data_IF_801582075909
#
_entry.id   IF_801582075909
#
_cell.length_a   1.000
_cell.length_b   1.000
_cell.length_c   1.000
_cell.angle_alpha   90.00
_cell.angle_beta   90.00
_cell.angle_gamma   90.00
#
_symmetry.space_group_name_H-M   'P 1'
#
loop_
_entity.id
_entity.type
_entity.pdbx_description
1 polymer ?
#
# COMPACT_ATOMS: atom_id res chain seq x y z
N UNK A 1 -40.33 -20.30 -53.16
CA UNK A 1 -39.72 -21.14 -52.44
C UNK A 1 -38.35 -20.43 -51.58
N UNK A 2 -37.49 -19.97 -52.34
CA UNK A 2 -36.45 -19.55 -51.24
C UNK A 2 -36.30 -18.06 -50.35
N UNK A 3 -38.08 -17.85 -50.11
CA UNK A 3 -37.56 -17.07 -48.64
C UNK A 3 -38.81 -17.27 -47.16
N UNK A 4 -38.91 -18.69 -47.93
CA UNK A 4 -38.90 -19.58 -46.29
C UNK A 4 -37.58 -20.26 -45.83
N UNK A 5 -36.80 -20.68 -46.70
CA UNK A 5 -35.31 -21.24 -45.90
C UNK A 5 -34.65 -20.21 -45.08
N UNK A 6 -34.73 -18.48 -45.29
CA UNK A 6 -34.28 -17.72 -44.45
C UNK A 6 -34.36 -17.40 -43.28
N UNK A 7 -36.39 -17.29 -43.65
CA UNK A 7 -36.60 -17.56 -41.71
C UNK A 7 -36.38 -18.19 -41.23
N UNK A 8 -36.27 -19.64 -41.55
CA UNK A 8 -35.84 -20.52 -40.68
C UNK A 8 -34.64 -20.75 -39.75
N UNK A 9 -33.50 -20.27 -40.79
CA UNK A 9 -31.81 -20.02 -40.12
C UNK A 9 -31.41 -18.79 -38.75
N UNK A 10 -32.27 -17.89 -39.23
CA UNK A 10 -32.41 -17.06 -37.99
C UNK A 10 -33.31 -16.97 -36.89
N UNK A 11 -34.04 -18.34 -36.53
CA UNK A 11 -34.16 -18.66 -35.61
C UNK A 11 -34.11 -19.99 -34.69
N UNK A 12 -32.32 -20.42 -35.78
CA UNK A 12 -31.55 -21.58 -34.70
C UNK A 12 -30.92 -20.62 -34.42
N UNK A 13 -30.28 -19.64 -34.76
CA UNK A 13 -28.79 -18.93 -34.13
C UNK A 13 -28.90 -17.95 -32.82
N UNK A 14 -30.20 -18.20 -32.22
CA UNK A 14 -30.30 -17.47 -31.18
C UNK A 14 -30.35 -18.25 -30.09
N UNK A 15 -29.95 -19.60 -29.42
CA UNK A 15 -30.09 -20.51 -28.44
C UNK A 15 -29.14 -20.62 -28.15
N UNK A 16 -27.76 -19.88 -28.49
CA UNK A 16 -26.12 -20.56 -27.89
C UNK A 16 -25.39 -19.42 -27.62
N UNK A 17 -26.04 -18.19 -26.70
CA UNK A 17 -25.34 -17.38 -26.18
C UNK A 17 -25.94 -17.51 -24.98
N UNK A 18 -26.12 -18.70 -23.71
CA UNK A 18 -26.70 -18.35 -22.63
C UNK A 18 -26.24 -19.92 -21.92
N UNK A 19 -25.11 -20.05 -22.15
CA UNK A 19 -23.77 -21.03 -21.42
C UNK A 19 -22.56 -20.54 -21.15
N UNK A 20 -22.25 -20.07 -19.90
CA UNK A 20 -21.19 -19.41 -19.62
C UNK A 20 -21.23 -18.47 -18.41
N UNK A 21 -22.07 -18.65 -17.42
CA UNK A 21 -22.26 -17.95 -15.95
C UNK A 21 -22.94 -18.94 -15.19
N UNK A 22 -21.44 -20.16 -14.16
CA UNK A 22 -21.85 -20.43 -13.16
C UNK A 22 -21.88 -19.83 -12.35
N UNK A 23 -23.44 -19.48 -11.84
CA UNK A 23 -23.89 -18.79 -10.97
C UNK A 23 -24.08 -19.83 -9.48
N UNK A 24 -22.76 -20.57 -9.27
CA UNK A 24 -22.49 -21.14 -8.15
C UNK A 24 -21.61 -20.60 -7.05
N UNK A 25 -21.65 -19.26 -7.12
CA UNK A 25 -20.98 -18.18 -6.04
C UNK A 25 -21.78 -18.95 -4.50
N UNK A 26 -21.66 -20.33 -3.93
CA UNK A 26 -22.45 -20.27 -3.04
C UNK A 26 -22.04 -19.27 -1.61
N UNK A 27 -22.75 -18.44 -0.97
CA UNK A 27 -22.64 -17.79 0.05
C UNK A 27 -22.11 -18.81 1.32
N UNK A 28 -21.05 -18.76 1.93
CA UNK A 28 -20.57 -18.53 3.01
C UNK A 28 -21.46 -19.60 4.34
N UNK A 29 -21.53 -20.79 4.76
CA UNK A 29 -22.20 -21.37 5.55
C UNK A 29 -21.68 -21.17 7.02
N UNK A 30 -22.31 -21.30 7.64
CA UNK A 30 -22.27 -20.94 9.58
C UNK A 30 -21.42 -22.09 9.78
N UNK A 31 -20.56 -23.26 9.03
CA UNK A 31 -19.46 -23.67 9.27
C UNK A 31 -18.41 -23.04 8.82
N UNK A 32 -17.81 -21.74 8.33
CA UNK A 32 -16.83 -20.96 7.77
C UNK A 32 -16.31 -20.83 8.90
N UNK A 33 -16.47 -20.08 9.99
CA UNK A 33 -16.23 -19.68 11.28
C UNK A 33 -14.92 -20.77 11.48
N UNK A 34 -15.22 -22.21 11.16
CA UNK A 34 -14.55 -23.64 11.42
C UNK A 34 -13.19 -23.57 10.36
N UNK A 35 -13.34 -22.69 9.07
CA UNK A 35 -12.00 -21.90 8.36
C UNK A 35 -10.80 -21.64 8.82
N UNK A 36 -10.85 -20.57 9.81
CA UNK A 36 -9.52 -19.82 10.47
C UNK A 36 -8.65 -20.58 11.03
N UNK A 37 -9.45 -22.19 11.76
CA UNK A 37 -8.39 -22.80 11.82
C UNK A 37 -7.80 -24.03 10.98
N UNK A 38 -8.39 -23.91 9.62
CA UNK A 38 -7.44 -24.98 8.97
C UNK A 38 -6.60 -23.82 8.28
N UNK A 39 -4.92 -24.68 7.56
CA UNK A 39 -4.22 -24.34 7.15
C UNK A 39 -4.18 -23.03 6.93
N UNK A 40 -4.83 -22.76 5.97
CA UNK A 40 -5.28 -21.37 5.09
C UNK A 40 -6.85 -21.01 4.96
N UNK A 41 -7.36 -20.77 6.15
CA UNK A 41 -8.46 -19.97 5.94
C UNK A 41 -9.81 -21.12 5.14
N UNK A 42 -9.66 -22.19 4.47
CA UNK A 42 -10.09 -22.27 2.86
C UNK A 42 -9.61 -22.10 1.45
N UNK A 43 -8.65 -20.91 1.75
CA UNK A 43 -8.48 -20.24 0.52
C UNK A 43 -7.19 -21.37 -0.47
N UNK A 44 -7.43 -21.79 -1.52
CA UNK A 44 -6.78 -22.45 -1.81
C UNK A 44 -5.95 -21.79 -3.11
N UNK A 45 -4.59 -22.51 -3.92
CA UNK A 45 -3.81 -21.50 -4.61
C UNK A 45 -4.70 -22.26 -6.20
N UNK A 46 -5.74 -21.30 -6.27
CA UNK A 46 -6.60 -21.13 -7.66
C UNK A 46 -6.52 -20.15 -8.05
N UNK A 47 -6.67 -19.58 -9.72
CA UNK A 47 -7.04 -18.10 -9.99
C UNK A 47 -8.46 -17.39 -9.49
N UNK A 48 -8.96 -16.35 -9.28
CA UNK A 48 -9.71 -15.75 -9.12
C UNK A 48 -10.20 -14.80 -10.15
N UNK A 49 -11.29 -14.29 -9.91
CA UNK A 49 -11.72 -12.66 -10.84
C UNK A 49 -10.85 -12.02 -10.52
N UNK A 50 -10.44 -11.06 -11.30
CA UNK A 50 -9.71 -9.89 -10.95
C UNK A 50 -10.24 -9.37 -10.00
N UNK A 51 -9.51 -8.62 -9.23
CA UNK A 51 -9.63 -7.89 -7.54
C UNK A 51 -10.69 -8.46 -6.74
N UNK A 52 -11.22 -10.08 -6.78
CA UNK A 52 -11.78 -11.29 -6.57
C UNK A 52 -13.57 -10.56 -6.88
N UNK A 53 -13.47 -10.12 -8.28
CA UNK A 53 -14.53 -9.91 -8.74
C UNK A 53 -15.26 -8.06 -7.46
N UNK A 54 -14.65 -7.55 -6.67
CA UNK A 54 -14.91 -6.86 -6.03
C UNK A 54 -14.53 -5.43 -6.66
N UNK A 55 -15.93 -4.74 -7.49
CA UNK A 55 -16.00 -3.70 -7.88
C UNK A 55 -15.15 -1.94 -7.32
N UNK A 56 -15.16 -2.08 -6.16
CA UNK A 56 -14.44 -1.02 -4.99
C UNK A 56 -12.95 -1.32 -5.18
N UNK A 57 -12.71 -2.69 -5.34
CA UNK A 57 -11.21 -2.61 -5.68
C UNK A 57 -10.59 -2.06 -6.57
N UNK A 58 -11.39 -2.78 -7.39
CA UNK A 58 -11.65 -2.18 -9.34
C UNK A 58 -11.18 -0.50 -9.45
N UNK A 59 -12.49 0.15 -8.52
CA UNK A 59 -12.30 1.51 -8.83
C UNK A 59 -11.04 2.09 -7.81
N UNK A 60 -10.79 1.69 -7.19
CA UNK A 60 -9.43 2.10 -6.42
C UNK A 60 -8.37 1.57 -7.54
N UNK A 61 -7.66 1.32 -8.14
CA UNK A 61 -6.87 0.81 -9.19
C UNK A 61 -6.73 2.56 -10.05
N UNK A 62 -7.80 2.83 -10.49
CA UNK A 62 -7.50 4.31 -11.06
C UNK A 62 -7.10 5.48 -10.33
N UNK A 63 -7.25 5.40 -8.88
CA UNK A 63 -6.62 6.15 -7.99
C UNK A 63 -5.29 6.61 -7.44
N UNK A 64 -4.46 5.57 -8.32
CA UNK A 64 -3.28 5.91 -8.07
C UNK A 64 -2.64 5.91 -10.00
N UNK A 65 -1.96 7.55 -10.48
CA UNK A 65 -1.42 7.86 -11.46
C UNK A 65 0.31 7.31 -11.73
N UNK A 66 -0.10 6.75 -12.79
CA UNK A 66 2.02 6.65 -13.10
C UNK A 66 2.45 8.10 -14.05
N UNK A 67 3.64 8.52 -13.23
CA UNK A 67 4.01 9.86 -13.28
C UNK A 67 5.49 9.52 -14.18
N UNK A 68 5.34 9.85 -15.86
CA UNK A 68 6.27 10.01 -16.51
C UNK A 68 7.33 11.10 -15.88
N UNK A 69 8.10 11.24 -14.65
CA UNK A 69 8.95 11.96 -14.68
C UNK A 69 10.34 12.04 -15.53
N UNK A 70 10.25 13.30 -16.08
CA UNK A 70 11.31 13.82 -17.38
C UNK A 70 12.76 14.00 -16.99
N UNK A 71 12.93 13.90 -15.70
CA UNK A 71 14.41 13.86 -15.25
C UNK A 71 14.27 12.41 -15.42
N UNK A 72 13.99 11.09 -15.35
CA UNK A 72 14.40 9.85 -16.27
C UNK A 72 15.40 10.09 -17.25
N UNK A 73 14.99 10.70 -18.47
CA UNK A 73 15.29 10.76 -19.37
C UNK A 73 16.73 11.47 -19.27
N UNK A 74 17.23 12.51 -18.66
CA UNK A 74 18.76 13.15 -18.02
C UNK A 74 19.63 11.58 -18.32
N UNK A 75 20.61 12.05 -18.50
CA UNK A 75 21.78 11.41 -18.59
C UNK A 75 22.47 11.35 -17.05
N UNK A 76 22.44 12.94 -16.55
CA UNK A 76 22.86 12.87 -15.52
C UNK A 76 22.21 12.16 -13.81
N UNK A 77 20.52 12.17 -13.99
CA UNK A 77 20.10 11.15 -13.57
C UNK A 77 20.54 9.53 -13.40
N UNK A 78 20.92 9.14 -14.75
CA UNK A 78 20.94 7.73 -14.90
C UNK A 78 22.09 7.51 -14.01
N UNK A 79 23.27 8.70 -14.24
CA UNK A 79 24.46 8.27 -13.58
C UNK A 79 24.21 8.70 -11.65
N UNK A 80 23.33 9.59 -11.72
CA UNK A 80 23.25 9.24 -9.68
C UNK A 80 22.34 8.37 -9.49
N UNK A 81 21.44 7.27 -10.17
CA UNK A 81 20.90 5.65 -10.49
C UNK A 81 21.64 4.85 -10.43
N UNK A 82 23.02 4.74 -11.03
CA UNK A 82 23.59 3.83 -11.00
C UNK A 82 24.58 4.08 -10.20
N UNK A 83 25.25 5.35 -9.37
CA UNK A 83 25.70 5.53 -8.72
C UNK A 83 25.46 4.78 -6.75
N UNK A 84 23.84 5.28 -7.17
CA UNK A 84 23.37 5.10 -5.79
C UNK A 84 23.20 3.58 -5.18
N UNK A 85 23.38 2.46 -6.09
CA UNK A 85 23.28 1.21 -6.16
C UNK A 85 22.86 0.70 -4.08
N UNK A 86 24.09 0.99 -3.32
CA UNK A 86 23.76 1.20 -2.10
C UNK A 86 23.03 2.14 -1.37
N UNK A 87 22.30 3.27 -2.17
CA UNK A 87 21.85 4.11 -1.40
C UNK A 87 19.57 4.62 -2.03
N UNK A 88 19.42 3.38 -2.39
CA UNK A 88 18.22 3.38 -3.09
C UNK A 88 17.12 3.49 -1.90
N UNK A 89 15.96 4.22 -1.62
CA UNK A 89 15.09 4.20 -1.29
C UNK A 89 13.72 4.46 -1.93
N UNK A 90 12.48 3.91 -0.88
CA UNK A 90 11.36 3.88 -1.98
C UNK A 90 10.99 4.93 -0.28
N UNK A 91 9.81 6.05 -1.09
CA UNK A 91 9.32 6.43 -0.07
C UNK A 91 8.02 6.97 -0.71
N UNK A 92 6.83 6.54 0.04
CA UNK A 92 5.02 6.96 -0.27
C UNK A 92 4.60 8.15 0.95
N UNK A 93 4.16 8.94 0.56
CA UNK A 93 3.74 9.94 1.38
C UNK A 93 2.44 10.65 0.94
N UNK A 94 1.16 10.36 2.20
CA UNK A 94 -0.52 10.78 1.51
C UNK A 94 -0.36 11.95 1.98
N UNK A 95 -1.69 12.38 1.87
CA UNK A 95 -1.93 13.93 2.88
C UNK A 95 -3.54 14.32 2.42
N UNK A 96 -3.91 15.19 3.40
CA UNK A 96 -5.54 15.24 3.37
C UNK A 96 -6.28 14.14 4.51
N UNK A 97 -7.40 14.04 4.05
CA UNK A 97 -8.32 12.90 4.56
C UNK A 97 -7.94 11.59 4.15
N UNK A 98 -7.38 10.95 4.91
CA UNK A 98 -7.00 9.51 5.17
C UNK A 98 -8.01 8.59 4.83
N UNK A 99 -9.02 9.00 5.50
CA UNK A 99 -10.25 7.93 5.64
C UNK A 99 -11.41 9.33 4.89
N UNK A 100 -12.34 8.56 3.89
CA UNK A 100 -13.67 9.27 3.30
C UNK A 100 -14.81 10.00 4.89
N UNK A 101 -14.21 11.43 5.14
CA UNK A 101 -15.31 11.78 6.06
C UNK A 101 -16.04 12.84 4.70
N UNK A 102 -17.26 12.97 4.83
CA UNK A 102 -18.38 13.47 4.43
C UNK A 102 -18.67 14.98 4.90
N UNK A 103 -18.05 15.31 6.23
CA UNK A 103 -18.00 16.26 7.17
C UNK A 103 -16.83 17.29 6.76
N UNK A 104 -16.42 16.74 6.21
CA UNK A 104 -15.33 17.57 5.91
C UNK A 104 -15.36 18.69 4.48
N UNK A 105 -16.08 20.02 5.02
CA UNK A 105 -16.32 20.82 3.62
C UNK A 105 -15.24 21.81 3.43
N UNK A 106 -14.56 22.16 4.49
CA UNK A 106 -13.30 22.93 3.93
C UNK A 106 -12.07 22.74 3.54
N UNK A 107 -11.91 23.16 2.53
CA UNK A 107 -10.74 23.17 1.52
C UNK A 107 -9.86 23.22 1.93
N UNK A 108 -8.34 22.02 2.01
CA UNK A 108 -7.25 22.21 2.88
C UNK A 108 -6.23 22.31 1.72
N UNK A 109 -5.25 23.48 1.67
CA UNK A 109 -4.38 23.19 0.56
C UNK A 109 -2.88 22.67 1.46
N UNK A 110 -2.09 21.91 0.52
CA UNK A 110 -1.35 20.51 0.75
C UNK A 110 -0.20 21.08 -0.18
N UNK A 111 -0.41 22.57 -1.19
CA UNK A 111 0.93 22.72 -1.93
C UNK A 111 2.37 23.11 -1.27
N UNK A 112 3.21 22.35 -2.09
CA UNK A 112 4.09 21.93 -1.01
C UNK A 112 5.51 21.61 -1.90
N UNK A 113 6.32 20.90 -1.18
CA UNK A 113 7.72 20.56 -1.42
C UNK A 113 8.66 19.48 -1.09
N UNK A 114 8.74 18.52 -1.14
CA UNK A 114 9.84 17.23 -0.51
C UNK A 114 11.25 17.57 -1.66
N UNK A 115 12.13 17.61 -0.53
CA UNK A 115 13.84 17.81 -0.74
C UNK A 115 14.57 17.07 -0.35
N UNK A 116 15.10 16.22 -0.95
CA UNK A 116 16.93 15.57 -0.82
C UNK A 116 17.83 16.18 -0.65
N UNK A 117 18.77 16.66 0.71
CA UNK A 117 20.40 17.23 0.61
C UNK A 117 20.92 16.86 0.10
N UNK A 118 21.23 15.86 -1.07
CA UNK A 118 21.93 15.27 -1.79
C UNK A 118 21.38 14.08 -2.45
N UNK A 119 21.28 14.12 -3.57
CA UNK A 119 21.20 12.82 -4.59
C UNK A 119 20.13 13.42 -5.73
N UNK A 120 19.04 12.32 -5.86
CA UNK A 120 17.92 12.32 -6.57
C UNK A 120 16.71 12.08 -6.03
N UNK A 121 15.38 12.73 -6.33
CA UNK A 121 14.15 12.18 -6.06
C UNK A 121 13.29 12.28 -7.62
N UNK A 122 12.92 10.80 -7.73
CA UNK A 122 12.12 10.46 -9.03
C UNK A 122 10.83 10.15 -8.44
N UNK A 123 9.71 10.89 -8.78
CA UNK A 123 8.30 10.08 -8.84
C UNK A 123 7.58 9.51 -9.24
N UNK A 124 7.35 8.75 -8.86
CA UNK A 124 6.82 7.22 -9.55
C UNK A 124 5.44 7.54 -10.04
N UNK A 125 4.71 7.65 -9.12
CA UNK A 125 3.05 7.90 -8.78
C UNK A 125 2.77 9.14 -8.24
N UNK A 126 1.41 9.70 -9.02
CA UNK A 126 0.45 10.82 -7.65
C UNK A 126 -0.40 9.62 -7.64
N UNK A 127 -0.88 10.17 -6.06
CA UNK A 127 -2.06 9.31 -5.33
C UNK A 127 -3.44 10.70 -5.85
N UNK A 128 -4.32 9.92 -6.06
CA UNK A 128 -5.43 10.82 -5.97
C UNK A 128 -5.83 12.43 -6.61
N UNK A 129 -4.55 12.52 -7.27
CA UNK A 129 -4.95 14.38 -8.00
C UNK A 129 -5.77 14.37 -8.92
N UNK A 130 -6.16 14.97 -8.66
CA UNK A 130 -7.96 15.75 -9.23
C UNK A 130 -7.14 16.73 -11.11
N UNK A 131 -7.75 16.29 -12.28
CA UNK A 131 -7.22 17.17 -13.18
C UNK A 131 -8.01 18.12 -13.31
N UNK A 132 -7.02 19.14 -13.28
CA UNK A 132 -7.07 20.63 -13.32
C UNK A 132 -6.51 21.59 -11.95
N UNK A 133 -6.89 20.59 -10.97
CA UNK A 133 -6.56 21.18 -9.62
C UNK A 133 -5.63 20.70 -9.10
N UNK A 134 -4.79 19.87 -9.24
CA UNK A 134 -3.58 19.26 -8.55
C UNK A 134 -2.58 18.84 -9.31
N UNK A 135 -1.71 19.43 -9.56
CA UNK A 135 -0.21 19.06 -10.12
C UNK A 135 1.19 19.51 -9.54
N UNK A 136 2.11 18.15 -10.44
CA UNK A 136 3.49 18.37 -9.88
C UNK A 136 4.18 20.09 -10.65
N UNK A 137 4.96 21.14 -10.32
CA UNK A 137 5.59 22.01 -10.68
C UNK A 137 6.79 21.26 -12.02
N UNK A 138 6.60 22.25 -12.68
CA UNK A 138 8.08 21.98 -13.73
C UNK A 138 9.16 21.54 -13.00
N UNK A 139 9.84 20.36 -12.69
CA UNK A 139 11.08 19.38 -12.61
C UNK A 139 11.81 20.23 -12.84
N UNK A 140 13.11 21.15 -12.84
CA UNK A 140 14.52 21.77 -13.55
C UNK A 140 15.33 21.19 -11.84
N UNK A 141 14.90 20.83 -10.91
CA UNK A 141 16.50 20.48 -10.06
C UNK A 141 15.71 18.71 -9.10
N UNK A 142 16.87 18.17 -9.62
CA UNK A 142 16.90 16.37 -9.52
C UNK A 142 16.30 16.62 -8.12
N UNK A 143 16.47 17.49 -6.92
CA UNK A 143 16.54 17.43 -5.37
C UNK A 143 15.32 17.46 -5.06
N UNK A 144 14.45 18.46 -5.59
CA UNK A 144 13.37 19.11 -5.28
C UNK A 144 12.15 18.14 -6.17
N UNK A 145 11.14 18.34 -5.75
CA UNK A 145 9.73 18.21 -5.60
C UNK A 145 8.86 19.21 -5.51
N UNK A 146 8.40 20.02 -5.96
CA UNK A 146 7.40 20.64 -5.94
C UNK A 146 5.72 20.61 -6.55
N UNK A 147 4.60 20.59 -5.30
CA UNK A 147 3.16 20.63 -5.92
C UNK A 147 2.07 21.39 -5.71
N UNK A 148 1.29 21.79 -6.31
CA UNK A 148 0.16 21.95 -6.19
C UNK A 148 -1.05 21.11 -5.46
N UNK A 149 -1.86 20.94 -4.24
CA UNK A 149 -3.07 19.57 -3.77
C UNK A 149 -3.74 20.86 -3.08
N UNK A 150 -4.87 20.52 -3.18
CA UNK A 150 -6.22 21.18 -2.63
C UNK A 150 -6.73 19.57 -2.11
N UNK A 151 -7.40 19.24 -1.21
CA UNK A 151 -7.82 18.24 -0.55
C UNK A 151 -9.07 18.39 0.24
N UNK A 152 -10.64 18.07 0.18
CA UNK A 152 -11.29 18.23 1.49
C UNK A 152 -11.77 16.50 2.10
N UNK A 153 -12.41 15.96 1.71
CA UNK A 153 -13.34 14.64 1.96
C UNK A 153 -12.43 13.42 1.89
N UNK A 154 -11.11 13.57 0.71
CA UNK A 154 -10.47 12.95 0.30
C UNK A 154 -8.98 13.10 0.52
N UNK A 155 -7.82 12.19 0.45
CA UNK A 155 -6.72 12.45 0.48
C UNK A 155 -5.83 12.29 -1.00
N UNK A 156 -4.45 13.03 -0.96
CA UNK A 156 -3.86 12.72 -2.03
C UNK A 156 -2.36 12.45 -1.76
N UNK A 157 -1.94 12.28 -2.88
CA UNK A 157 -0.20 11.69 -2.04
C UNK A 157 0.88 11.37 -3.51
N UNK A 158 1.76 11.38 -2.99
CA UNK A 158 3.23 10.96 -4.40
C UNK A 158 3.73 9.33 -3.30
N UNK A 159 4.60 8.91 -4.68
CA UNK A 159 5.13 7.57 -4.35
C UNK A 159 6.43 8.26 -4.85
N UNK A 160 7.91 7.95 -4.43
CA UNK A 160 8.97 8.54 -5.24
C UNK A 160 9.89 7.36 -4.89
N UNK A 161 10.75 7.29 -5.89
CA UNK A 161 12.43 7.01 -5.19
C UNK A 161 13.23 8.02 -4.56
N UNK A 162 14.02 7.87 -3.82
CA UNK A 162 15.36 8.67 -3.39
C UNK A 162 16.74 7.90 -3.47
N UNK A 163 17.65 8.49 -4.43
CA UNK A 163 18.65 7.83 -5.28
C UNK A 163 19.77 8.76 -4.20
N UNK A 164 20.49 8.01 -3.71
CA UNK A 164 21.45 8.94 -2.38
C UNK A 164 22.91 8.11 -2.89
N UNK A 165 23.70 8.60 -3.68
CA UNK A 165 24.74 8.61 -4.21
C UNK A 165 25.66 8.75 -2.71
N UNK A 166 27.03 7.60 -2.73
CA UNK A 166 27.71 7.95 -1.98
C UNK A 166 28.70 9.10 -1.32
N UNK A 167 29.01 9.28 -0.58
CA UNK A 167 29.71 10.90 -0.08
C UNK A 167 30.78 11.20 -0.77
N UNK A 168 31.04 12.25 -1.40
CA UNK A 168 32.35 12.22 -2.26
C UNK A 168 33.18 12.57 -1.16
N UNK A 169 33.98 11.22 -0.85
CA UNK A 169 35.23 11.62 -0.24
C UNK A 169 36.67 12.13 -1.11
N UNK A 170 36.38 13.40 -1.09
CA UNK A 170 37.86 13.78 -1.57
C UNK A 170 39.18 13.32 -0.73
N UNK A 171 39.91 12.66 -0.82
CA UNK A 171 41.40 12.19 -0.02
C UNK A 171 41.92 13.57 0.23
N UNK A 172 41.36 14.36 -0.44
CA UNK A 172 42.46 15.37 0.68
C UNK A 172 41.81 16.53 1.71
N UNK A 173 40.32 16.84 1.94
CA UNK A 173 39.24 17.41 2.64
C UNK A 173 38.76 16.53 3.80
N UNK A 174 39.00 15.58 4.51
CA UNK A 174 38.05 15.42 5.72
C UNK A 174 36.91 16.21 6.56
N UNK A 175 36.28 16.34 5.41
CA UNK A 175 34.65 16.76 5.50
C UNK A 175 33.63 16.23 5.95
N UNK A 176 33.20 16.04 7.63
CA UNK A 176 32.40 15.03 8.15
C UNK A 176 31.39 15.08 7.24
N UNK A 177 30.90 13.75 6.77
CA UNK A 177 29.88 13.73 6.24
C UNK A 177 28.45 14.01 6.99
N UNK A 178 28.31 15.30 6.81
CA UNK A 178 26.67 15.85 6.43
C UNK A 178 25.51 14.90 6.75
N UNK A 179 24.78 14.33 7.21
CA UNK A 179 23.60 13.92 6.90
C UNK A 179 22.64 13.86 6.18
N UNK A 180 22.25 12.98 5.29
CA UNK A 180 21.21 13.02 4.29
C UNK A 180 20.42 12.87 5.01
N UNK A 181 19.36 14.63 4.53
CA UNK A 181 17.78 14.55 5.10
C UNK A 181 16.87 14.48 4.00
N UNK A 182 15.60 14.20 4.42
CA UNK A 182 14.79 14.41 3.53
C UNK A 182 13.22 15.35 4.03
N UNK A 183 13.42 15.94 3.33
CA UNK A 183 12.13 17.42 4.22
C UNK A 183 11.01 17.56 2.96
N UNK A 184 10.01 17.33 4.23
CA UNK A 184 8.36 17.98 3.53
C UNK A 184 7.93 19.01 4.31
N UNK A 185 7.60 19.60 2.85
CA UNK A 185 7.15 20.87 3.67
C UNK A 185 5.51 20.95 2.89
N UNK A 186 4.73 21.53 3.44
CA UNK A 186 3.07 21.99 2.78
C UNK A 186 3.09 23.07 4.16
N UNK A 187 2.16 23.90 3.64
CA UNK A 187 1.41 24.85 4.77
C UNK A 187 1.18 24.39 5.85
N UNK A 188 0.35 23.26 6.08
CA UNK A 188 0.10 22.76 7.23
C UNK A 188 0.94 21.90 8.11
N UNK A 189 2.10 21.12 7.89
CA UNK A 189 2.89 20.75 8.23
C UNK A 189 4.26 20.57 7.29
N UNK A 190 5.31 20.73 8.45
CA UNK A 190 6.94 20.80 8.14
C UNK A 190 7.31 19.50 8.99
N UNK A 191 8.04 18.91 8.67
CA UNK A 191 9.04 17.52 9.05
C UNK A 191 10.30 17.19 7.84
N UNK A 192 11.21 16.83 9.27
CA UNK A 192 12.27 16.29 7.99
C UNK A 192 12.86 15.25 9.01
N UNK A 193 13.68 14.16 8.37
CA UNK A 193 13.87 12.65 8.52
C UNK A 193 15.37 12.37 8.24
N UNK A 194 16.12 11.83 8.82
CA UNK A 194 17.42 11.32 8.22
C UNK A 194 17.54 10.63 7.17
N UNK A 195 18.03 10.52 6.48
CA UNK A 195 18.10 8.72 5.05
C UNK A 195 18.05 7.74 5.65
N UNK A 196 18.65 7.81 7.18
CA UNK A 196 18.79 6.62 8.10
C UNK A 196 17.47 6.02 8.45
N UNK A 197 16.55 6.77 8.48
CA UNK A 197 15.13 6.93 9.44
C UNK A 197 14.04 6.28 8.62
N UNK A 198 14.53 6.67 7.41
CA UNK A 198 13.18 6.04 6.00
C UNK A 198 12.93 4.87 6.37
N UNK A 199 13.88 3.56 6.20
CA UNK A 199 14.10 2.57 6.40
C UNK A 199 13.14 2.22 7.05
N UNK A 200 12.90 2.25 8.43
CA UNK A 200 11.76 2.34 9.54
C UNK A 200 10.56 3.16 9.65
N UNK A 201 10.69 3.93 8.63
CA UNK A 201 9.86 4.83 8.60
C UNK A 201 8.04 4.66 8.27
N UNK A 202 7.21 4.51 9.32
CA UNK A 202 6.23 4.07 9.49
C UNK A 202 5.54 4.67 10.23
N UNK A 203 5.04 6.49 10.32
CA UNK A 203 4.78 7.25 10.88
C UNK A 203 2.94 8.03 10.08
N UNK A 204 2.21 8.35 11.01
CA UNK A 204 1.16 9.07 10.66
C UNK A 204 1.44 10.31 11.62
N UNK A 205 1.37 11.59 10.74
CA UNK A 205 1.05 12.94 11.55
C UNK A 205 -0.32 13.74 11.67
N UNK A 206 -1.36 13.45 12.49
CA UNK A 206 -2.40 14.20 12.76
C UNK A 206 -2.54 15.59 12.69
N UNK A 207 -2.92 16.08 12.30
CA UNK A 207 -3.20 18.29 12.50
C UNK A 207 -4.43 17.96 12.79
N UNK A 208 -4.07 18.53 14.10
CA UNK A 208 -4.40 19.14 15.61
C UNK A 208 -5.89 20.10 15.08
N UNK A 209 -7.48 18.84 15.66
CA UNK A 209 -8.42 19.26 15.60
C UNK A 209 -8.89 19.06 14.43
N UNK A 210 -8.53 18.23 13.14
CA UNK A 210 -8.39 17.88 12.23
C UNK A 210 -8.71 16.14 12.12
N UNK A 211 -9.51 16.25 10.56
CA UNK A 211 -9.28 14.68 9.94
C UNK A 211 -7.90 14.53 9.07
N UNK A 212 -7.83 15.68 9.48
CA UNK A 212 -6.24 15.79 8.07
C UNK A 212 -4.81 15.23 8.95
N UNK A 213 -4.54 14.57 8.14
CA UNK A 213 -3.04 13.90 8.56
C UNK A 213 -2.46 13.55 7.12
N UNK A 214 -0.98 13.64 7.45
CA UNK A 214 -0.03 13.34 6.69
C UNK A 214 0.48 11.46 6.91
N UNK A 215 0.89 10.64 6.55
CA UNK A 215 1.06 9.40 6.44
C UNK A 215 2.62 9.43 5.24
N UNK A 216 3.65 8.71 6.00
CA UNK A 216 5.10 8.78 5.48
C UNK A 216 5.35 7.40 5.67
N UNK A 217 5.82 6.57 4.65
CA UNK A 217 6.28 5.29 4.76
C UNK A 217 6.94 4.99 4.09
N UNK A 218 8.16 4.64 4.29
CA UNK A 218 9.31 3.84 3.61
C UNK A 218 10.37 2.74 3.92
N UNK A 219 11.29 2.69 2.47
CA UNK A 219 11.98 1.03 3.13
C UNK A 219 13.08 1.45 1.85
N UNK A 220 14.30 0.49 2.39
CA UNK A 220 15.77 0.64 1.68
C UNK A 220 15.18 0.10 0.25
N UNK A 221 15.40 0.34 -1.16
CA UNK A 221 15.26 -0.37 -2.31
C UNK A 221 16.72 -1.19 -2.32
N UNK A 222 16.76 -3.07 -2.12
CA UNK A 222 17.11 -4.00 -2.82
C UNK A 222 17.98 -3.47 -4.05
N UNK A 223 19.41 -3.70 -4.57
CA UNK A 223 19.70 -2.96 -5.81
C UNK A 223 19.90 -4.55 -6.20
N UNK A 224 19.90 -5.88 -5.89
CA UNK A 224 20.06 -7.24 -6.06
C UNK A 224 18.54 -7.87 -5.02
N UNK A 225 17.50 -7.92 -5.78
CA UNK A 225 17.01 -9.65 -6.02
C UNK A 225 15.62 -9.69 -5.35
N UNK A 226 15.21 -8.99 -4.44
CA UNK A 226 13.69 -9.41 -3.59
C UNK A 226 12.92 -8.33 -3.90
N UNK A 227 12.08 -9.08 -4.95
CA UNK A 227 10.81 -8.07 -4.81
C UNK A 227 9.80 -7.49 -3.61
N UNK A 228 9.70 -6.73 -3.07
CA UNK A 228 9.07 -5.53 -2.10
C UNK A 228 7.88 -4.75 -2.72
N UNK A 229 7.31 -3.95 -1.50
CA UNK A 229 6.54 -2.70 -2.31
C UNK A 229 5.57 -2.62 -0.46
N UNK A 230 4.69 -2.32 -0.80
CA UNK A 230 3.01 -2.14 0.04
C UNK A 230 2.10 -2.81 -0.08
N UNK A 231 1.35 -2.53 1.13
CA UNK A 231 0.10 -3.30 0.86
C UNK A 231 -0.58 -1.92 2.05
N UNK A 232 -2.12 -2.08 1.70
CA UNK A 232 -3.23 -1.43 2.02
C UNK A 232 -4.27 -2.14 1.54
N UNK A 233 -5.50 -1.35 2.78
CA UNK A 233 -6.41 -1.66 2.26
C UNK A 233 -7.33 -1.81 3.59
N UNK A 234 -8.48 -2.40 3.32
CA UNK A 234 -9.89 -2.18 4.76
C UNK A 234 -10.05 -3.62 5.49
N UNK A 235 -10.27 -3.76 6.94
CA UNK A 235 -10.25 -4.85 7.51
C UNK A 235 -11.76 -4.33 8.56
N UNK A 236 -12.89 -5.61 8.84
CA UNK A 236 -13.85 -5.10 9.42
C UNK A 236 -14.08 -6.72 9.63
N UNK A 237 -16.12 -6.51 9.93
CA UNK A 237 -16.72 -7.39 10.14
C UNK A 237 -17.66 -7.13 8.56
N UNK A 238 -17.51 -8.81 8.09
CA UNK A 238 -19.05 -8.45 6.99
C UNK A 238 -20.14 -8.92 7.39
N UNK A 239 -21.16 -9.34 6.77
CA UNK A 239 -22.62 -9.27 7.29
C UNK A 239 -23.20 -10.39 8.25
N UNK A 240 -22.19 -11.34 8.01
CA UNK A 240 -22.03 -12.80 9.53
C UNK A 240 -21.50 -12.20 10.62
N UNK A 241 -21.31 -11.64 10.68
CA UNK A 241 -19.98 -10.98 11.61
C UNK A 241 -18.59 -11.32 11.70
N UNK A 242 -18.46 -12.20 10.35
CA UNK A 242 -17.16 -12.84 10.25
C UNK A 242 -15.68 -11.20 9.88
N UNK A 243 -15.05 -11.63 10.33
CA UNK A 243 -13.73 -10.69 10.41
C UNK A 243 -13.04 -10.85 9.32
N UNK A 244 -13.13 -9.93 8.08
CA UNK A 244 -12.86 -9.75 6.59
C UNK A 244 -11.71 -8.68 6.41
N UNK A 245 -11.08 -8.70 5.90
CA UNK A 245 -10.02 -7.99 4.68
C UNK A 245 -9.72 -8.09 3.83
N UNK A 246 -9.42 -7.01 3.18
CA UNK A 246 -9.58 -6.89 1.25
C UNK A 246 -8.31 -5.17 1.18
N UNK A 247 -7.41 -5.41 0.30
CA UNK A 247 -6.60 -3.98 -0.27
C UNK A 247 -5.83 -4.68 -1.48
N UNK A 248 -4.80 -3.45 -1.42
CA UNK A 248 -4.23 -3.79 -2.47
C UNK A 248 -2.69 -4.24 -2.48
N UNK A 249 -2.15 -4.91 -3.60
CA UNK A 249 -0.55 -5.47 -3.44
C UNK A 249 -0.08 -4.23 -4.30
N UNK A 250 1.21 -3.68 -3.83
CA UNK A 250 1.52 -2.62 -4.05
C UNK A 250 3.23 -3.18 -4.51
N UNK A 251 3.65 -2.99 -5.54
CA UNK A 251 5.00 -3.09 -5.88
C UNK A 251 6.24 -2.03 -5.37
N UNK A 252 7.46 -2.30 -5.57
CA UNK A 252 8.45 -1.00 -5.06
C UNK A 252 8.17 0.20 -5.25
N UNK A 253 8.00 0.06 -7.10
CA UNK A 253 8.22 1.57 -7.89
C UNK A 253 6.58 2.12 -7.25
N UNK A 254 5.96 1.48 -6.66
CA UNK A 254 4.38 2.01 -6.18
C UNK A 254 3.57 1.21 -7.38
N UNK A 255 3.63 0.74 -8.27
CA UNK A 255 2.41 -0.59 -9.75
C UNK A 255 2.14 -0.58 -8.51
N UNK A 256 0.62 -0.88 -8.78
CA UNK A 256 -0.47 -2.16 -8.44
C UNK A 256 0.09 -3.85 -9.09
N UNK A 257 0.20 -4.45 -7.99
CA UNK A 257 1.07 -5.90 -8.45
C UNK A 257 -0.26 -6.90 -8.53
N UNK A 258 -1.12 -6.09 -7.65
CA UNK A 258 -2.23 -7.77 -7.34
C UNK A 258 -3.43 -6.87 -6.13
N UNK A 259 -3.89 -7.79 -5.58
CA UNK A 259 -5.02 -7.47 -5.03
C UNK A 259 -4.85 -8.61 -3.36
N UNK A 260 -5.47 -8.28 -2.64
CA UNK A 260 -5.04 -9.36 -1.66
C UNK A 260 -7.07 -9.28 -0.88
N UNK A 261 -6.95 -10.66 -0.43
CA UNK A 261 -8.42 -11.07 0.41
C UNK A 261 -8.11 -12.02 1.47
N UNK A 262 -9.06 -11.80 2.44
CA UNK A 262 -8.89 -12.80 3.51
C UNK A 262 -9.29 -12.66 4.72
N UNK A 263 -9.57 -13.86 5.64
CA UNK A 263 -9.96 -13.32 6.74
C UNK A 263 -9.14 -13.18 8.36
N UNK A 264 -9.59 -13.00 9.57
CA UNK A 264 -9.12 -12.61 10.33
C UNK A 264 -9.78 -13.01 11.75
N UNK A 265 -9.48 -13.57 12.97
CA UNK A 265 -10.05 -13.80 14.22
C UNK A 265 -9.57 -14.43 15.09
N UNK A 266 -9.67 -15.13 15.85
CA UNK A 266 -9.15 -15.55 16.76
C UNK A 266 -9.25 -17.13 16.92
N UNK A 267 -8.58 -18.19 17.06
CA UNK A 267 -8.03 -19.24 16.77
C UNK A 267 -8.16 -19.90 18.01
N UNK A 268 -9.52 -20.62 18.51
CA UNK A 268 -9.93 -20.75 19.07
C UNK A 268 -9.03 -22.40 19.92
N UNK A 269 -8.20 -22.76 19.02
CA UNK A 269 -7.42 -23.81 20.07
C UNK A 269 -6.02 -23.47 20.91
N UNK A 270 -5.81 -22.23 20.37
CA UNK A 270 -4.41 -21.57 20.41
C UNK A 270 -4.91 -20.41 21.65
N UNK A 271 -6.20 -19.67 21.39
CA UNK A 271 -6.35 -18.21 21.88
C UNK A 271 -5.88 -17.29 21.08
N UNK A 272 -4.79 -17.49 19.82
CA UNK A 272 -4.06 -16.13 19.26
C UNK A 272 -5.00 -15.58 18.35
N UNK A 273 -4.79 -14.36 18.13
CA UNK A 273 -5.39 -13.44 17.13
C UNK A 273 -4.01 -14.10 15.58
N UNK A 274 -4.90 -14.52 14.87
CA UNK A 274 -4.51 -15.19 13.60
C UNK A 274 -5.56 -14.14 12.11
N UNK A 275 -4.58 -14.15 11.37
CA UNK A 275 -5.39 -13.70 9.69
C UNK A 275 -4.99 -14.93 9.21
N UNK A 276 -5.52 -14.97 7.68
CA UNK A 276 -5.68 -16.19 6.29
C UNK A 276 -5.73 -15.05 5.38
N UNK A 277 -5.47 -16.01 4.34
CA UNK A 277 -5.97 -14.73 3.23
C UNK A 277 -5.40 -15.73 1.54
N UNK A 278 -5.78 -14.59 0.64
CA UNK A 278 -5.25 -15.44 -0.70
C UNK A 278 -4.54 -13.44 -1.42
N UNK A 279 -3.66 -13.97 -2.46
CA UNK A 279 -2.55 -12.74 -2.91
C UNK A 279 -2.83 -13.23 -4.11
N UNK A 280 -3.23 -12.36 -5.42
CA UNK A 280 -3.50 -12.12 -6.82
C UNK A 280 -3.35 -11.38 -7.11
N UNK A 281 -2.40 -11.78 -8.70
CA UNK A 281 -2.48 -10.56 -9.36
C UNK A 281 -3.26 -9.82 -10.01
N UNK A 282 -3.00 -8.73 -11.15
CA UNK A 282 -4.41 -7.75 -11.81
C UNK A 282 -5.20 -8.14 -12.33
N UNK A 283 -4.66 -9.22 -13.12
CA UNK A 283 -5.49 -10.26 -13.92
C UNK A 283 -6.50 -11.40 -12.89
N UNK A 284 -6.06 -11.60 -11.61
CA UNK A 284 -6.73 -12.65 -10.77
C UNK A 284 -5.91 -13.83 -10.86
N UNK A 285 -4.88 -13.94 -11.10
CA UNK A 285 -3.80 -15.24 -11.27
C UNK A 285 -3.03 -15.38 -9.55
N UNK A 286 -3.39 -16.87 -9.26
CA UNK A 286 -3.14 -16.72 -8.02
C UNK A 286 -1.61 -16.56 -7.95
N UNK A 287 -1.04 -15.99 -6.88
CA UNK A 287 0.07 -15.49 -6.81
C UNK A 287 1.28 -15.75 -5.04
N UNK A 288 -0.47 -16.22 -4.24
CA UNK A 288 0.42 -16.71 -2.56
C UNK A 288 -0.95 -16.57 -1.92
N UNK A 289 -0.73 -17.20 -0.73
CA UNK A 289 -1.64 -17.61 0.31
C UNK A 289 -0.88 -16.82 1.40
N UNK A 290 -1.84 -16.32 2.09
CA UNK A 290 -1.08 -15.46 3.55
C UNK A 290 -1.64 -16.07 4.78
N UNK A 291 -0.80 -16.10 5.74
CA UNK A 291 -0.98 -16.17 7.22
C UNK A 291 -0.07 -15.93 8.22
N UNK A 292 -0.65 -15.41 8.66
CA UNK A 292 -0.29 -14.92 10.47
C UNK A 292 -0.71 -14.42 11.00
N UNK A 293 -0.20 -13.06 12.69
CA UNK A 293 -0.95 -13.35 13.85
C UNK A 293 -1.13 -11.46 13.91
N UNK A 294 -1.89 -10.92 14.25
CA UNK A 294 -1.71 -9.66 14.51
C UNK A 294 -2.34 -9.64 16.27
N UNK A 295 -2.10 -8.25 16.81
CA UNK A 295 -1.81 -7.96 18.37
C UNK A 295 -2.49 -6.69 17.88
N UNK A 296 -3.64 -6.45 19.09
CA UNK A 296 -4.08 -4.85 19.46
C UNK A 296 -3.02 -3.95 20.54
N UNK A 297 -2.77 -3.15 19.96
CA UNK A 297 -1.94 -2.45 20.79
C UNK A 297 -2.30 -1.63 21.53
N UNK A 298 -2.17 -1.60 23.01
CA UNK A 298 -2.71 -0.85 23.79
C UNK A 298 -3.02 0.40 23.53
N UNK A 299 -3.63 1.57 23.92
CA UNK A 299 -3.40 2.75 23.52
C UNK A 299 -2.93 3.19 24.35
N UNK A 300 -2.11 4.12 23.31
CA UNK A 300 -0.73 4.40 24.55
C UNK A 300 0.09 4.74 23.50
N UNK A 301 0.20 6.09 23.65
CA UNK A 301 1.62 6.74 22.82
C UNK A 301 2.59 6.44 21.50
N UNK A 302 2.00 6.00 20.91
CA UNK A 302 2.63 5.87 19.41
C UNK A 302 2.90 7.09 18.75
N UNK A 303 4.39 7.50 18.68
CA UNK A 303 4.87 8.28 18.27
C UNK A 303 5.31 9.90 19.46
N UNK A 304 6.08 9.21 20.63
CA UNK A 304 7.21 10.01 20.90
C UNK A 304 6.87 11.82 21.50
N UNK A 305 5.32 12.24 21.34
CA UNK A 305 5.17 13.25 22.14
C UNK A 305 5.31 12.95 23.17
N UNK A 306 6.02 13.79 23.92
CA UNK A 306 6.08 14.10 25.49
C UNK A 306 4.78 14.88 25.88
N UNK A 307 3.81 15.56 24.91
CA UNK A 307 3.04 16.18 25.34
C UNK A 307 1.51 15.72 25.39
N UNK A 308 1.25 14.19 24.79
CA UNK A 308 0.61 13.83 25.75
C UNK A 308 -0.96 13.43 25.90
N UNK A 309 -1.65 14.41 24.22
CA UNK A 309 -3.03 14.56 24.15
C UNK A 309 -2.91 13.84 22.95
N UNK A 310 -2.56 13.10 21.95
CA UNK A 310 -3.26 12.45 20.72
C UNK A 310 -3.90 11.79 20.99
N UNK A 311 -5.13 11.35 21.15
CA UNK A 311 -6.50 10.01 21.00
C UNK A 311 -6.16 9.49 20.13
N UNK A 312 -5.20 8.26 20.51
CA UNK A 312 -5.00 7.40 19.22
C UNK A 312 -6.27 6.71 19.01
N UNK A 313 -7.02 7.01 17.95
CA UNK A 313 -7.87 5.52 17.39
C UNK A 313 -7.19 4.69 17.37
N UNK A 314 -7.92 3.36 18.18
CA UNK A 314 -7.44 2.07 18.33
C UNK A 314 -6.80 1.17 17.04
N UNK A 315 -6.14 0.69 17.35
CA UNK A 315 -5.18 -0.29 16.49
C UNK A 315 -4.24 -1.54 16.91
N UNK A 316 -3.48 -2.10 15.93
CA UNK A 316 -2.64 -2.77 15.99
C UNK A 316 -1.76 -3.26 15.00
N UNK A 317 -1.20 -4.14 15.04
CA UNK A 317 -0.18 -4.66 14.61
C UNK A 317 -0.36 -5.93 13.76
N UNK A 318 0.08 -6.43 12.66
CA UNK A 318 0.18 -7.18 11.92
C UNK A 318 1.45 -7.88 11.57
N UNK A 319 1.82 -9.48 11.67
CA UNK A 319 2.85 -9.69 11.38
C UNK A 319 2.54 -11.09 10.57
N UNK A 320 2.95 -12.03 9.40
CA UNK A 320 2.84 -13.01 9.10
C UNK A 320 3.80 -13.19 7.44
N UNK A 321 3.78 -14.44 7.11
CA UNK A 321 4.51 -15.09 5.71
C UNK A 321 3.36 -15.03 4.56
N UNK A 322 3.67 -14.92 3.43
CA UNK A 322 2.94 -15.53 2.14
C UNK A 322 3.74 -16.88 1.86
N UNK A 323 2.81 -17.57 0.68
CA UNK A 323 3.46 -18.97 0.48
C UNK A 323 2.93 -19.39 -0.94
N UNK A 324 3.92 -20.18 -1.20
CA UNK A 324 3.14 -20.57 -2.93
C UNK A 324 2.38 -21.72 -2.76
N UNK A 325 1.91 -22.21 -4.24
CA UNK A 325 0.76 -23.23 -4.37
C UNK A 325 1.36 -24.37 -3.22
N UNK A 326 2.91 -24.83 -3.33
CA UNK A 326 2.84 -26.11 -2.28
C UNK A 326 3.26 -25.49 -1.04
N UNK A 327 3.01 -24.34 -0.74
CA UNK A 327 2.64 -23.79 1.48
C UNK A 327 3.95 -23.72 1.74
N UNK A 328 5.23 -23.44 0.54
CA UNK A 328 6.59 -23.17 0.25
C UNK A 328 6.50 -21.71 1.27
N UNK A 329 7.09 -21.16 2.56
CA UNK A 329 6.93 -19.62 2.64
C UNK A 329 8.12 -19.18 1.72
N UNK A 330 7.57 -18.17 0.58
CA UNK A 330 8.34 -17.19 0.12
C UNK A 330 8.25 -15.84 0.46
N UNK A 331 8.14 -15.40 1.79
CA UNK A 331 7.83 -13.91 2.03
C UNK A 331 7.10 -13.63 2.76
N UNK A 332 7.45 -12.74 3.85
CA UNK A 332 6.96 -11.66 4.75
C UNK A 332 5.92 -10.45 4.79
N UNK A 333 5.15 -10.48 4.91
CA UNK A 333 4.09 -9.49 5.40
C UNK A 333 4.19 -8.39 6.62
N UNK A 334 4.15 -7.45 6.89
CA UNK A 334 4.40 -6.67 8.12
C UNK A 334 3.31 -5.23 7.94
N UNK A 335 2.76 -4.85 8.87
CA UNK A 335 1.98 -3.61 8.87
C UNK A 335 1.33 -2.83 10.59
N UNK A 336 0.28 -2.33 10.35
CA UNK A 336 -0.67 -1.89 11.27
C UNK A 336 -2.02 -1.79 10.54
N UNK A 337 -2.57 -1.77 11.56
CA UNK A 337 -4.14 -1.34 11.20
C UNK A 337 -4.72 -0.50 12.34
N UNK A 338 -6.06 -0.19 12.05
CA UNK A 338 -6.94 1.01 12.67
C UNK A 338 -8.20 0.78 12.53
N UNK A 339 -8.83 0.88 13.63
CA UNK A 339 -10.37 0.94 13.52
C UNK A 339 -10.82 2.29 13.41
N UNK A 340 -11.89 1.85 12.42
CA UNK A 340 -12.59 2.80 11.72
C UNK A 340 -12.59 4.06 13.22
N UNK A 341 -12.91 5.16 12.62
CA UNK A 341 -13.24 6.52 13.55
C UNK A 341 -14.36 6.63 13.82
N UNK A 342 -15.42 6.05 12.86
CA UNK A 342 -16.70 5.72 13.93
C UNK A 342 -17.41 4.36 14.09
N UNK A 343 -17.98 4.22 15.25
CA UNK A 343 -18.47 3.08 15.57
C UNK A 343 -19.67 2.64 14.61
N UNK A 344 -20.06 3.20 13.41
CA UNK A 344 -20.88 2.46 12.66
C UNK A 344 -20.65 1.45 12.51
N UNK A 345 -22.46 0.75 12.07
CA UNK A 345 -22.53 -0.67 12.37
C UNK A 345 -22.14 -0.51 10.18
N UNK A 346 -20.92 -1.77 9.63
CA UNK A 346 -20.32 -1.62 8.78
C UNK A 346 -19.13 -0.85 8.67
N UNK A 347 -18.63 -0.12 9.42
CA UNK A 347 -17.85 0.88 9.11
C UNK A 347 -16.04 0.09 9.08
N UNK A 348 -15.78 -0.15 8.00
CA UNK A 348 -14.65 -0.94 8.04
C UNK A 348 -13.05 0.11 8.39
N UNK A 349 -12.18 -0.37 9.28
CA UNK A 349 -10.79 0.06 9.61
C UNK A 349 -10.16 -0.25 8.59
N UNK A 350 -9.14 0.57 8.53
CA UNK A 350 -8.27 0.43 7.46
C UNK A 350 -6.69 0.10 8.08
N UNK A 351 -5.68 -1.03 7.08
CA UNK A 351 -4.46 -1.30 7.62
C UNK A 351 -3.80 -0.61 6.47
N UNK A 352 -2.40 -1.20 6.68
CA UNK A 352 -1.61 -0.59 5.95
C UNK A 352 -0.13 -1.57 5.99
N UNK A 353 0.67 -2.13 5.31
CA UNK A 353 1.98 -2.88 5.50
C UNK A 353 3.15 -2.34 4.50
N UNK A 354 4.08 -3.41 4.65
CA UNK A 354 5.06 -3.81 3.78
C UNK A 354 5.09 -5.15 3.51
N UNK A 355 5.69 -5.56 2.19
CA UNK A 355 6.11 -6.92 2.04
C UNK A 355 7.14 -6.94 1.46
N UNK A 356 7.98 -8.39 1.24
CA UNK A 356 9.00 -8.83 0.78
C UNK A 356 9.06 -10.27 0.37
N UNK A 357 9.57 -10.50 -0.80
CA UNK A 357 10.10 -11.58 -0.92
C UNK A 357 11.65 -12.29 -0.42
N UNK A 358 11.62 -13.70 -0.15
CA UNK A 358 12.63 -13.96 0.29
C UNK A 358 14.06 -14.77 -0.54
N UNK A 359 14.55 -14.10 -0.65
CA UNK A 359 16.02 -13.93 -1.25
C UNK A 359 17.06 -14.75 -0.96
N UNK A 360 17.66 -16.31 -1.11
CA UNK A 360 18.62 -17.07 -0.84
C UNK A 360 19.93 -16.10 -0.70
N UNK A 361 20.20 -15.11 -1.06
CA UNK A 361 21.19 -13.99 -1.16
C UNK A 361 21.68 -13.36 0.10
N UNK A 362 20.45 -13.24 0.75
CA UNK A 362 20.33 -11.89 1.78
C UNK A 362 19.86 -12.40 3.24
N UNK A 363 21.13 -13.03 4.37
CA UNK A 363 20.71 -13.33 5.24
C UNK A 363 20.66 -12.33 6.89
N UNK A 364 21.05 -10.83 6.30
CA UNK A 364 20.41 -10.02 6.98
C UNK A 364 20.63 -8.32 7.34
N UNK A 365 19.65 -8.52 6.28
CA UNK A 365 19.21 -7.27 6.28
C UNK A 365 17.68 -6.64 7.05
N UNK A 366 18.39 -5.61 7.90
CA UNK A 366 17.80 -5.07 9.23
C UNK A 366 17.00 -3.91 8.30
N UNK A 367 15.47 -4.86 7.70
CA UNK A 367 14.45 -3.67 6.58
C UNK A 367 13.49 -3.08 8.06
N UNK A 368 13.91 -3.18 9.04
CA UNK A 368 12.59 -3.38 9.82
C UNK A 368 11.12 -3.86 10.11
N UNK A 369 11.41 -5.20 9.26
CA UNK A 369 10.38 -6.68 9.04
C UNK A 369 10.58 -7.27 10.17
N UNK A 370 11.78 -7.33 11.21
CA UNK A 370 11.83 -8.79 11.93
C UNK A 370 10.81 -8.51 12.78
N UNK A 371 10.25 -9.64 13.19
CA UNK A 371 9.49 -9.89 14.32
C UNK A 371 9.75 -9.58 15.50
N UNK A 372 8.77 -8.65 16.14
CA UNK A 372 9.20 -8.12 17.77
C UNK A 372 8.01 -8.23 18.75
#
# INVERSE_FOLDING_TARGET
MLKKLILMIMFVGLIGLFAGCSEDGASPSEDDLAAIADEFGGYTPTDEAAAFGDPDLIEDIDADGAYDDDLLKSAEIASVIEESEDGAYALRIIWGSLEYNPEITEVTDWSGSLTVSRGAEIIRRIIRFEPGQDYILERTDRSLIEWVSLTTVHHDGIAVNLYIPPAETDETIVTADEPVTVTFETGPLTVSFDISEIPALDTIYYLEDSANAVCFRGFKIEPMGCPNGFLEGRWGLDETDQGIFKGRWIASNGSLAGFVEGTWGTDESTGRNVFVGKYIDINGQFEGLLKGTYRWMPFGVINGNPQGNAYCHGGGQFYGHYYDAETNPIGVVKGRFRMPRDDAEGAMGWFFGRWKTFCSSISNVNDGMDER
#
